data_IF_271505963042
#
_entry.id   IF_271505963042
#
_cell.length_a   1.000
_cell.length_b   1.000
_cell.length_c   1.000
_cell.angle_alpha   90.00
_cell.angle_beta   90.00
_cell.angle_gamma   90.00
#
_symmetry.space_group_name_H-M   'P 1'
#
loop_
_entity.id
_entity.type
_entity.pdbx_description
1 polymer ?
#
# COMPACT_ATOMS: atom_id res chain seq x y z
N UNK A 1 -20.91 12.89 24.14
CA UNK A 1 -19.53 11.79 23.62
C UNK A 1 -19.07 13.84 23.56
N UNK A 2 -17.22 13.14 23.44
CA UNK A 2 -16.28 14.30 23.21
C UNK A 2 -16.55 14.75 21.48
N UNK A 3 -16.06 15.91 21.17
CA UNK A 3 -16.06 16.29 19.60
C UNK A 3 -15.84 15.25 18.63
N UNK A 4 -14.34 14.91 18.88
CA UNK A 4 -13.80 13.49 18.04
C UNK A 4 -14.80 12.53 17.80
N UNK A 5 -15.51 11.91 19.28
CA UNK A 5 -16.19 10.69 19.00
C UNK A 5 -17.50 11.01 18.66
N UNK A 6 -17.93 11.98 18.52
CA UNK A 6 -19.24 12.81 17.69
C UNK A 6 -18.81 12.64 16.28
N UNK A 7 -18.04 13.34 15.81
CA UNK A 7 -17.33 13.02 14.45
C UNK A 7 -16.98 12.05 13.85
N UNK A 8 -16.41 11.10 14.67
CA UNK A 8 -16.76 9.35 14.41
C UNK A 8 -17.84 8.71 13.63
N UNK A 9 -19.08 9.17 15.08
CA UNK A 9 -20.54 8.64 15.05
C UNK A 9 -20.96 9.06 13.36
N UNK A 10 -20.84 10.66 13.28
CA UNK A 10 -21.50 11.02 11.88
C UNK A 10 -20.92 10.24 10.64
N UNK A 11 -19.69 10.25 10.54
CA UNK A 11 -19.13 9.33 9.62
C UNK A 11 -19.10 8.45 9.44
N UNK A 12 -19.35 7.23 10.34
CA UNK A 12 -19.92 5.95 10.54
C UNK A 12 -21.42 6.23 9.50
N UNK A 13 -22.01 7.00 10.02
CA UNK A 13 -23.73 7.25 9.51
C UNK A 13 -23.54 8.00 8.07
N UNK A 14 -22.50 7.89 7.75
CA UNK A 14 -22.40 8.95 6.08
C UNK A 14 -22.94 10.03 5.71
N UNK A 15 -21.98 10.75 6.81
CA UNK A 15 -22.13 12.04 7.32
C UNK A 15 -20.95 12.52 7.49
N UNK A 16 -21.31 14.07 8.15
CA UNK A 16 -20.24 14.79 8.62
C UNK A 16 -21.10 15.50 10.37
N UNK A 17 -20.10 15.74 10.89
CA UNK A 17 -21.12 16.76 11.78
C UNK A 17 -21.50 18.25 10.93
N UNK A 18 -22.36 18.66 11.70
CA UNK A 18 -23.42 19.97 10.39
C UNK A 18 -22.22 20.82 10.56
N UNK A 19 -22.71 21.56 9.06
CA UNK A 19 -22.14 22.97 9.32
C UNK A 19 -23.62 23.72 8.96
N UNK A 20 -23.23 25.30 9.50
CA UNK A 20 -24.33 26.14 8.67
C UNK A 20 -23.91 27.33 8.49
N UNK A 21 -24.45 27.20 6.71
CA UNK A 21 -23.93 27.82 5.81
C UNK A 21 -24.76 29.14 6.21
N UNK A 22 -25.83 29.34 6.45
CA UNK A 22 -26.87 30.21 6.67
C UNK A 22 -28.02 30.24 7.54
N UNK A 23 -28.80 31.63 7.76
CA UNK A 23 -29.38 31.69 8.61
C UNK A 23 -30.41 30.46 8.89
N UNK A 24 -30.98 30.62 7.62
CA UNK A 24 -32.10 29.24 7.51
C UNK A 24 -31.78 27.80 8.21
N UNK A 25 -30.71 27.27 7.66
CA UNK A 25 -30.17 26.26 8.41
C UNK A 25 -29.82 26.56 10.05
N UNK A 26 -29.39 28.02 10.79
CA UNK A 26 -29.46 28.18 11.71
C UNK A 26 -30.82 27.91 12.94
N UNK A 27 -31.54 28.71 12.06
CA UNK A 27 -33.03 28.49 12.78
C UNK A 27 -33.21 27.30 12.50
N UNK A 28 -33.29 26.25 11.74
CA UNK A 28 -33.92 24.73 11.86
C UNK A 28 -33.37 23.80 12.94
N UNK A 29 -31.83 24.57 13.02
CA UNK A 29 -30.72 23.76 14.10
C UNK A 29 -31.83 24.12 15.53
N UNK A 30 -31.73 25.27 15.61
CA UNK A 30 -32.69 25.74 17.23
C UNK A 30 -33.67 25.44 16.98
N UNK A 31 -34.52 25.38 15.79
CA UNK A 31 -36.16 24.90 16.60
C UNK A 31 -36.12 23.17 16.76
N UNK A 32 -35.16 22.86 15.86
CA UNK A 32 -34.96 21.06 16.70
C UNK A 32 -34.44 21.09 18.10
N UNK A 33 -33.49 21.80 18.14
CA UNK A 33 -32.37 21.48 19.50
C UNK A 33 -33.49 22.03 20.81
N UNK A 34 -34.50 22.71 20.81
CA UNK A 34 -35.26 22.90 21.70
C UNK A 34 -35.69 21.66 22.61
N UNK A 35 -36.10 21.13 21.45
CA UNK A 35 -36.87 19.75 21.95
C UNK A 35 -36.44 18.99 22.72
N UNK A 36 -34.89 19.14 22.66
CA UNK A 36 -33.71 18.16 23.47
C UNK A 36 -33.17 19.28 24.53
N UNK A 37 -33.75 19.86 25.02
CA UNK A 37 -32.71 20.64 26.20
C UNK A 37 -32.99 19.89 27.56
N UNK A 38 -33.74 19.04 28.08
CA UNK A 38 -33.76 18.16 29.04
C UNK A 38 -33.30 17.30 28.79
N UNK A 39 -32.45 17.08 28.19
CA UNK A 39 -31.27 15.60 27.77
C UNK A 39 -29.91 16.16 27.60
N UNK A 40 -29.93 17.40 27.10
CA UNK A 40 -28.04 17.85 26.84
C UNK A 40 -28.74 19.56 27.25
N UNK A 41 -27.11 20.21 27.15
CA UNK A 41 -27.14 21.90 27.11
C UNK A 41 -26.56 22.17 26.02
N UNK A 42 -26.14 21.34 25.00
CA UNK A 42 -25.69 21.70 23.49
C UNK A 42 -25.40 20.75 22.85
N UNK A 43 -25.32 20.94 21.60
CA UNK A 43 -24.65 20.13 20.22
C UNK A 43 -23.17 20.35 19.60
N UNK A 44 -22.38 19.23 19.73
CA UNK A 44 -21.45 19.81 18.89
C UNK A 44 -21.85 19.86 17.24
N UNK A 45 -21.44 20.94 16.89
CA UNK A 45 -21.47 21.13 15.15
C UNK A 45 -19.75 20.85 14.85
N UNK A 46 -20.10 21.49 13.25
CA UNK A 46 -18.54 20.54 12.56
C UNK A 46 -17.29 21.48 12.67
N UNK A 47 -17.71 22.45 13.13
CA UNK A 47 -16.45 23.77 13.11
C UNK A 47 -15.38 22.89 13.72
N UNK A 48 -14.09 23.49 13.02
CA UNK A 48 -12.65 23.09 13.81
C UNK A 48 -11.72 23.86 13.70
N UNK A 49 -10.49 24.38 14.75
CA UNK A 49 -9.63 25.10 14.22
C UNK A 49 -8.08 24.09 13.90
N UNK A 50 -7.92 24.63 12.24
CA UNK A 50 -7.03 24.36 11.55
C UNK A 50 -5.44 24.67 12.59
N UNK A 51 -4.54 23.85 12.27
CA UNK A 51 -2.63 24.04 12.80
C UNK A 51 -2.12 25.74 12.67
N UNK A 52 -2.94 26.62 11.65
CA UNK A 52 -2.98 28.18 11.43
C UNK A 52 -3.93 28.72 12.11
N UNK A 53 -4.38 28.18 12.89
CA UNK A 53 -5.58 28.91 13.94
C UNK A 53 -7.11 29.37 12.79
N UNK A 54 -7.51 28.83 11.75
CA UNK A 54 -8.07 29.33 11.21
C UNK A 54 -9.08 28.35 11.16
N UNK A 55 -10.40 28.86 11.43
CA UNK A 55 -11.86 27.77 11.55
C UNK A 55 -12.55 27.50 10.19
N UNK A 56 -12.83 26.51 10.09
CA UNK A 56 -13.12 25.87 9.06
C UNK A 56 -14.22 24.46 9.52
N UNK A 57 -15.27 24.50 8.21
CA UNK A 57 -15.90 23.44 8.46
C UNK A 57 -15.17 21.82 8.25
N UNK A 58 -15.79 20.87 8.62
CA UNK A 58 -15.67 19.43 8.46
C UNK A 58 -15.57 18.86 7.04
N UNK A 59 -17.13 19.51 6.45
CA UNK A 59 -17.52 19.37 5.12
C UNK A 59 -16.62 20.33 3.94
N UNK A 60 -15.71 21.30 4.42
CA UNK A 60 -15.34 22.18 3.65
C UNK A 60 -16.31 23.00 2.71
N UNK A 61 -17.39 23.15 3.79
CA UNK A 61 -18.28 24.12 3.24
C UNK A 61 -17.44 26.30 3.61
N UNK A 62 -18.02 27.01 3.23
CA UNK A 62 -17.42 28.29 3.14
C UNK A 62 -17.81 28.23 4.82
N UNK A 63 -17.15 28.93 5.49
CA UNK A 63 -17.59 29.90 6.44
C UNK A 63 -17.90 31.19 6.61
N UNK A 64 -19.44 31.58 6.03
CA UNK A 64 -19.30 32.70 5.37
C UNK A 64 -20.48 33.39 6.87
N UNK A 65 -20.85 32.43 7.21
CA UNK A 65 -22.07 32.29 8.57
C UNK A 65 -21.74 32.35 9.72
N UNK A 66 -21.56 32.77 10.77
CA UNK A 66 -21.35 32.41 12.40
C UNK A 66 -22.64 33.39 13.63
N UNK A 67 -22.82 32.23 14.08
CA UNK A 67 -23.66 32.98 15.23
C UNK A 67 -23.24 32.56 16.22
N UNK A 68 -22.19 32.65 16.59
CA UNK A 68 -21.71 33.44 18.11
C UNK A 68 -22.55 33.86 18.94
N UNK A 69 -22.30 33.33 20.50
CA UNK A 69 -22.99 33.52 21.66
C UNK A 69 -21.96 35.15 21.51
N UNK A 70 -22.46 35.87 22.51
CA UNK A 70 -21.92 36.94 23.38
C UNK A 70 -20.66 36.84 23.98
N UNK A 71 -19.36 37.24 23.62
CA UNK A 71 -17.95 37.13 24.51
C UNK A 71 -17.52 35.68 23.89
N UNK A 72 -17.95 34.99 22.41
CA UNK A 72 -17.45 34.38 22.28
C UNK A 72 -16.80 34.23 20.43
N UNK A 73 -15.56 33.92 20.06
CA UNK A 73 -15.21 32.62 20.96
C UNK A 73 -14.37 33.08 21.81
N UNK A 74 -13.99 32.44 22.97
CA UNK A 74 -12.74 33.15 23.68
C UNK A 74 -11.88 33.18 23.18
N UNK A 75 -11.19 34.08 23.52
CA UNK A 75 -9.45 34.60 23.06
C UNK A 75 -8.58 33.96 23.50
N UNK A 76 -8.59 33.61 25.03
CA UNK A 76 -8.04 32.84 25.41
C UNK A 76 -7.48 31.21 25.46
N UNK A 77 -8.77 31.13 24.36
CA UNK A 77 -8.87 29.40 24.02
C UNK A 77 -8.36 29.01 22.66
N UNK A 78 -6.96 28.51 22.93
CA UNK A 78 -6.56 28.23 21.43
C UNK A 78 -6.98 26.67 21.02
N UNK A 79 -7.50 25.81 22.32
CA UNK A 79 -7.65 24.31 21.66
C UNK A 79 -9.34 24.75 22.01
N UNK A 80 -10.04 25.07 21.38
CA UNK A 80 -11.50 24.36 21.47
C UNK A 80 -12.35 24.21 20.36
N UNK A 81 -13.48 23.01 20.50
CA UNK A 81 -14.55 23.05 19.55
C UNK A 81 -15.83 23.90 19.77
N UNK A 82 -16.68 23.58 18.84
CA UNK A 82 -17.96 24.54 19.22
C UNK A 82 -19.11 23.69 18.98
N UNK A 83 -20.10 24.43 20.35
CA UNK A 83 -21.26 23.89 20.38
C UNK A 83 -22.34 24.80 19.71
N UNK A 84 -23.40 24.26 19.46
CA UNK A 84 -24.73 24.96 19.51
C UNK A 84 -25.62 25.01 20.47
N UNK A 85 -25.91 25.67 21.49
CA UNK A 85 -26.28 25.81 22.52
C UNK A 85 -27.87 25.31 22.35
N UNK A 86 -28.17 24.54 23.07
CA UNK A 86 -29.40 24.10 23.33
C UNK A 86 -30.91 24.69 23.27
N UNK A 87 -30.69 26.03 24.01
CA UNK A 87 -31.79 26.48 25.03
C UNK A 87 -31.70 28.17 23.74
N UNK A 88 -30.08 28.63 23.77
CA UNK A 88 -30.24 30.03 22.94
C UNK A 88 -30.09 29.73 21.62
N UNK A 89 -29.54 28.58 20.87
CA UNK A 89 -29.16 28.29 19.49
C UNK A 89 -28.14 29.13 19.00
N UNK A 90 -27.13 29.87 19.98
CA UNK A 90 -25.62 30.49 19.83
C UNK A 90 -24.65 29.55 20.14
N UNK A 91 -23.77 30.08 19.24
CA UNK A 91 -22.17 29.03 19.46
C UNK A 91 -21.41 29.62 20.44
N UNK A 92 -21.08 28.49 21.24
CA UNK A 92 -19.71 28.89 22.44
C UNK A 92 -18.40 27.77 21.90
N UNK A 93 -17.21 28.21 22.34
CA UNK A 93 -16.10 27.40 22.33
C UNK A 93 -16.47 26.56 23.60
N UNK A 94 -15.89 25.58 23.77
CA UNK A 94 -15.90 24.77 24.71
C UNK A 94 -14.63 23.46 24.62
N UNK A 95 -13.53 22.89 25.49
CA UNK A 95 -12.96 22.15 25.34
C UNK A 95 -12.87 20.81 24.60
N UNK A 96 -12.92 20.46 23.38
CA UNK A 96 -13.30 19.90 22.86
C UNK A 96 -14.04 17.90 23.65
N UNK A 97 -12.79 18.00 24.71
CA UNK A 97 -13.26 16.45 25.29
C UNK A 97 -14.67 16.83 26.06
N UNK A 98 -15.47 17.68 26.43
CA UNK A 98 -16.49 17.98 26.93
C UNK A 98 -17.80 16.61 26.14
N UNK A 99 -18.83 16.64 27.47
CA UNK A 99 -19.84 15.77 26.89
C UNK A 99 -20.81 16.42 26.26
N UNK A 100 -21.30 16.51 25.12
CA UNK A 100 -22.51 17.10 24.64
C UNK A 100 -22.71 16.06 23.88
N UNK A 101 -23.99 16.47 23.35
CA UNK A 101 -25.02 16.07 21.88
C UNK A 101 -24.24 16.30 20.97
N UNK A 102 -25.03 15.67 19.48
CA UNK A 102 -24.17 16.32 18.76
C UNK A 102 -25.36 16.31 17.39
N UNK A 103 -25.00 16.63 16.18
CA UNK A 103 -26.05 16.96 15.01
C UNK A 103 -25.14 16.63 13.55
N UNK A 104 -25.70 15.76 12.74
CA UNK A 104 -24.98 14.67 11.96
C UNK A 104 -25.82 16.15 10.37
N UNK A 105 -25.34 16.43 9.51
CA UNK A 105 -25.29 16.78 8.15
C UNK A 105 -24.80 15.21 7.10
N UNK A 106 -25.70 15.53 6.34
CA UNK A 106 -25.83 14.39 4.97
C UNK A 106 -26.18 15.04 3.66
N UNK A 107 -24.81 14.31 2.84
CA UNK A 107 -25.76 15.00 1.07
C UNK A 107 -27.55 14.69 0.96
N UNK A 108 -28.06 15.48 0.82
CA UNK A 108 -29.63 14.78 0.35
C UNK A 108 -29.06 14.07 -1.40
N UNK A 109 -28.95 13.44 -1.02
CA UNK A 109 -28.59 11.93 -2.22
C UNK A 109 -29.86 12.11 -2.99
N UNK A 110 -30.25 12.24 -4.36
CA UNK A 110 -31.49 12.34 -5.04
C UNK A 110 -31.22 10.77 -5.92
N UNK A 111 -32.30 10.54 -5.72
CA UNK A 111 -32.40 8.98 -5.94
C UNK A 111 -31.63 8.41 -7.20
N UNK A 112 -31.64 8.86 -8.14
CA UNK A 112 -31.12 8.89 -9.59
C UNK A 112 -29.34 8.58 -9.23
N UNK A 113 -28.62 9.64 -8.67
CA UNK A 113 -27.23 10.43 -8.05
C UNK A 113 -26.85 9.31 -7.13
N UNK A 114 -28.10 8.41 -6.22
CA UNK A 114 -27.28 7.57 -5.60
C UNK A 114 -27.40 5.98 -6.78
N UNK A 115 -28.29 5.76 -7.27
CA UNK A 115 -28.12 4.36 -8.10
C UNK A 115 -26.97 4.31 -8.85
N UNK A 116 -26.68 5.60 -9.66
CA UNK A 116 -25.85 5.93 -10.47
C UNK A 116 -24.03 6.01 -9.54
N UNK A 117 -24.15 6.38 -8.26
CA UNK A 117 -23.16 6.47 -7.40
C UNK A 117 -22.58 4.62 -7.36
N UNK A 118 -24.17 3.77 -6.59
CA UNK A 118 -23.88 2.48 -6.63
C UNK A 118 -23.37 1.82 -8.11
N UNK A 119 -23.74 2.19 -9.14
CA UNK A 119 -23.39 1.53 -10.53
C UNK A 119 -22.02 1.82 -10.25
N UNK A 120 -21.73 2.53 -10.25
CA UNK A 120 -20.28 2.71 -10.51
C UNK A 120 -19.37 1.96 -9.41
N UNK A 121 -19.40 2.12 -8.06
CA UNK A 121 -18.93 1.48 -6.86
C UNK A 121 -19.09 -0.20 -7.02
N UNK A 122 -20.03 -0.74 -8.13
CA UNK A 122 -20.18 -2.19 -8.63
C UNK A 122 -19.32 -2.33 -8.93
N UNK A 123 -18.78 -1.17 -10.29
CA UNK A 123 -17.59 -1.83 -10.79
C UNK A 123 -16.41 -1.95 -10.90
N UNK A 124 -16.18 -1.02 -9.57
CA UNK A 124 -14.85 -0.73 -8.71
C UNK A 124 -14.68 -1.91 -8.39
N UNK A 125 -15.17 -2.84 -7.81
CA UNK A 125 -14.76 -4.28 -6.69
C UNK A 125 -14.54 -5.29 -8.18
N UNK A 126 -14.94 -5.13 -9.07
CA UNK A 126 -14.92 -6.16 -9.49
C UNK A 126 -13.80 -5.90 -10.59
N UNK A 127 -13.09 -4.72 -10.57
CA UNK A 127 -11.60 -4.46 -11.93
C UNK A 127 -10.43 -4.92 -10.43
N UNK A 128 -10.63 -5.15 -8.70
CA UNK A 128 -9.50 -5.25 -7.83
C UNK A 128 -9.64 -6.49 -7.97
N UNK A 129 -10.30 -7.09 -8.17
CA UNK A 129 -10.05 -8.56 -7.37
C UNK A 129 -9.59 -10.01 -8.87
N UNK A 130 -9.96 -9.00 -9.85
CA UNK A 130 -8.98 -9.71 -11.06
C UNK A 130 -7.83 -9.02 -11.10
N UNK A 131 -7.35 -8.10 -11.03
CA UNK A 131 -5.31 -7.86 -10.95
C UNK A 131 -4.95 -8.34 -10.53
N UNK A 132 -5.42 -8.05 -8.37
CA UNK A 132 -4.46 -8.60 -7.66
C UNK A 132 -3.93 -10.60 -8.19
N UNK A 133 -5.16 -11.23 -8.77
CA UNK A 133 -4.68 -12.47 -9.17
C UNK A 133 -3.74 -13.03 -10.28
N UNK A 134 -4.08 -12.39 -11.02
CA UNK A 134 -3.19 -12.09 -12.50
C UNK A 134 -1.63 -11.34 -11.91
N UNK A 135 -1.55 -10.64 -11.04
CA UNK A 135 -0.08 -9.95 -10.47
C UNK A 135 0.25 -11.17 -10.12
N UNK A 136 -0.38 -11.95 -9.23
CA UNK A 136 0.09 -13.27 -8.68
C UNK A 136 0.95 -13.80 -9.35
N UNK A 137 -0.42 -14.34 -10.03
CA UNK A 137 0.37 -15.42 -10.75
C UNK A 137 1.41 -15.26 -11.95
N UNK A 138 1.90 -13.74 -12.64
CA UNK A 138 2.59 -13.66 -13.08
C UNK A 138 4.08 -13.22 -12.36
N UNK A 139 4.29 -13.03 -11.02
CA UNK A 139 5.16 -12.96 -9.98
C UNK A 139 5.55 -14.58 -9.97
N UNK A 140 4.53 -16.12 -9.73
CA UNK A 140 5.06 -17.23 -9.44
C UNK A 140 5.71 -17.64 -10.95
N UNK A 141 5.38 -17.52 -12.50
CA UNK A 141 5.47 -17.92 -13.38
C UNK A 141 6.95 -17.21 -13.62
N UNK A 142 7.52 -15.68 -13.51
CA UNK A 142 9.11 -15.01 -13.58
C UNK A 142 9.89 -15.43 -12.31
N UNK A 143 9.66 -16.44 -11.28
CA UNK A 143 10.20 -16.92 -10.18
C UNK A 143 10.82 -18.66 -10.62
N UNK A 144 9.60 -19.36 -10.90
CA UNK A 144 9.76 -20.46 -11.52
C UNK A 144 10.53 -20.59 -12.82
N UNK A 145 10.69 -19.61 -13.80
CA UNK A 145 11.44 -19.47 -14.79
C UNK A 145 12.93 -19.12 -14.21
N UNK A 146 12.97 -18.03 -13.31
CA UNK A 146 13.99 -17.83 -13.13
C UNK A 146 14.66 -19.23 -12.31
N UNK A 147 14.18 -19.10 -11.52
CA UNK A 147 14.68 -20.71 -10.80
C UNK A 147 15.23 -21.77 -11.45
N UNK A 148 14.24 -21.98 -12.43
CA UNK A 148 14.90 -23.16 -13.56
C UNK A 148 16.02 -22.94 -14.33
N UNK A 149 16.02 -21.76 -15.05
CA UNK A 149 17.16 -21.08 -15.45
C UNK A 149 18.61 -20.91 -14.48
N UNK A 150 18.41 -20.72 -13.18
CA UNK A 150 19.77 -20.89 -12.49
C UNK A 150 20.08 -22.22 -11.98
N UNK A 151 18.58 -23.04 -11.55
CA UNK A 151 19.06 -24.47 -11.93
C UNK A 151 19.45 -25.30 -12.82
N UNK A 152 19.53 -24.89 -14.22
CA UNK A 152 20.05 -24.79 -15.81
C UNK A 152 21.60 -24.72 -15.28
N UNK A 153 21.55 -23.18 -15.26
CA UNK A 153 22.99 -22.81 -15.37
C UNK A 153 24.32 -23.56 -14.46
N UNK A 154 23.47 -23.48 -13.09
CA UNK A 154 24.84 -24.45 -12.36
C UNK A 154 25.17 -25.86 -12.76
N UNK A 155 24.07 -26.79 -13.32
CA UNK A 155 23.88 -27.85 -13.61
C UNK A 155 25.03 -27.53 -15.24
N UNK A 156 24.53 -26.83 -16.19
CA UNK A 156 25.62 -26.58 -17.11
C UNK A 156 27.16 -26.70 -16.29
N UNK A 157 27.38 -25.56 -15.64
CA UNK A 157 28.68 -25.07 -14.67
C UNK A 157 29.33 -26.32 -14.30
N UNK A 158 28.33 -27.07 -13.48
CA UNK A 158 28.73 -28.28 -12.95
C UNK A 158 29.78 -29.56 -13.91
N UNK A 159 28.41 -29.72 -15.22
CA UNK A 159 28.22 -30.60 -16.20
C UNK A 159 29.86 -30.17 -16.76
N UNK A 160 30.26 -28.75 -17.18
CA UNK A 160 31.50 -28.58 -18.05
C UNK A 160 32.84 -28.52 -17.09
N UNK A 161 32.66 -28.48 -15.94
CA UNK A 161 33.65 -28.66 -14.87
C UNK A 161 33.96 -29.96 -14.88
N UNK A 162 33.49 -31.22 -14.88
CA UNK A 162 33.41 -32.33 -14.94
C UNK A 162 34.17 -32.59 -15.87
N UNK A 163 33.32 -32.65 -17.21
CA UNK A 163 34.00 -32.81 -18.26
C UNK A 163 35.47 -31.81 -18.65
N UNK A 164 36.06 -31.57 -17.87
CA UNK A 164 37.06 -30.58 -18.34
C UNK A 164 38.25 -31.48 -17.41
N UNK A 165 37.95 -32.17 -16.16
CA UNK A 165 38.12 -32.69 -14.73
C UNK A 165 38.76 -34.10 -15.74
N UNK A 166 37.86 -34.80 -16.05
CA UNK A 166 37.96 -35.93 -17.00
C UNK A 166 39.21 -35.95 -18.05
N UNK A 167 39.20 -34.75 -19.36
CA UNK A 167 39.78 -34.24 -19.99
C UNK A 167 41.43 -34.37 -19.65
N UNK A 168 41.35 -33.47 -18.01
CA UNK A 168 42.80 -33.14 -17.82
C UNK A 168 43.79 -34.45 -17.40
N UNK A 169 42.44 -35.15 -17.05
CA UNK A 169 43.01 -36.70 -15.85
C UNK A 169 43.63 -37.30 -17.36
N UNK A 170 42.60 -37.53 -18.56
CA UNK A 170 43.00 -38.48 -19.94
C UNK A 170 44.34 -38.03 -20.37
N UNK A 171 44.42 -36.53 -20.11
CA UNK A 171 45.93 -35.79 -20.66
C UNK A 171 47.27 -36.10 -19.87
N UNK A 172 46.56 -36.03 -18.86
CA UNK A 172 47.88 -36.86 -18.01
C UNK A 172 48.41 -37.98 -17.63
N UNK A 173 47.46 -38.85 -17.78
CA UNK A 173 47.51 -40.50 -18.31
C UNK A 173 48.24 -40.60 -19.50
N UNK A 174 47.73 -40.08 -20.61
CA UNK A 174 48.47 -39.99 -21.90
C UNK A 174 50.09 -39.89 -21.78
N UNK A 175 50.48 -38.87 -21.33
CA UNK A 175 51.60 -38.20 -20.74
C UNK A 175 52.27 -39.43 -20.46
N UNK A 176 51.86 -39.69 -19.20
CA UNK A 176 52.28 -41.48 -18.65
C UNK A 176 52.82 -41.93 -19.38
N UNK A 177 51.79 -42.48 -20.63
CA UNK A 177 51.89 -43.56 -21.32
C UNK A 177 52.91 -43.31 -22.52
N UNK A 178 52.98 -42.07 -23.08
CA UNK A 178 54.18 -41.31 -23.52
C UNK A 178 55.35 -42.14 -23.43
N UNK A 179 56.15 -41.37 -21.95
CA UNK A 179 56.91 -41.61 -21.44
C UNK A 179 57.50 -43.08 -21.18
N UNK A 180 56.42 -44.02 -20.45
CA UNK A 180 56.56 -45.57 -20.76
C UNK A 180 56.37 -45.94 -22.31
N UNK A 181 55.82 -45.96 -22.97
CA UNK A 181 56.71 -46.25 -24.60
C UNK A 181 57.76 -45.90 -24.84
N UNK A 182 57.91 -44.64 -24.87
CA UNK A 182 59.53 -43.76 -24.93
C UNK A 182 60.47 -44.28 -24.40
N UNK A 183 60.34 -45.43 -23.55
CA UNK A 183 61.54 -46.00 -22.08
C UNK A 183 61.62 -47.35 -22.95
N UNK A 184 60.06 -47.59 -23.48
CA UNK A 184 60.51 -49.21 -24.15
C UNK A 184 61.33 -49.28 -25.21
N UNK A 185 61.37 -48.43 -26.49
CA UNK A 185 61.96 -48.35 -27.71
C UNK A 185 63.97 -48.20 -27.92
N UNK A 186 64.15 -47.84 -26.14
CA UNK A 186 65.72 -47.95 -26.18
C UNK A 186 65.78 -49.20 -25.67
N UNK A 187 65.69 -50.37 -25.92
CA UNK A 187 66.65 -51.69 -25.89
C UNK A 187 65.70 -52.80 -26.70
N UNK A 188 65.77 -52.73 -27.63
CA UNK A 188 66.47 -53.80 -28.75
C UNK A 188 66.31 -53.29 -30.22
N UNK A 189 67.19 -53.43 -30.49
CA UNK A 189 67.76 -53.13 -31.96
C UNK A 189 69.08 -53.74 -31.81
N UNK A 190 69.92 -55.41 -31.37
CA UNK A 190 70.65 -56.66 -32.12
C UNK A 190 71.60 -55.86 -32.98
N UNK A 191 72.95 -55.62 -32.65
CA UNK A 191 73.98 -55.43 -33.48
C UNK A 191 74.24 -57.24 -34.13
N UNK A 192 74.00 -58.06 -34.84
CA UNK A 192 75.37 -58.96 -35.80
C UNK A 192 75.15 -58.13 -37.31
N UNK A 193 76.43 -58.53 -37.76
CA UNK A 193 77.29 -58.36 -39.33
C UNK A 193 76.68 -59.49 -40.01
N UNK A 194 76.86 -59.25 -41.34
CA UNK A 194 77.90 -59.75 -42.24
C UNK A 194 77.33 -61.05 -42.63
N UNK A 195 76.94 -61.80 -44.13
CA UNK A 195 77.98 -62.14 -45.35
C UNK A 195 77.27 -62.46 -46.94
N UNK A 196 78.03 -62.09 -47.42
CA UNK A 196 78.31 -62.06 -49.20
C UNK A 196 77.33 -62.10 -50.45
N UNK A 197 76.85 -61.81 -51.11
CA UNK A 197 76.59 -62.06 -52.70
C UNK A 197 77.11 -63.55 -52.97
N UNK A 198 76.35 -63.46 -54.57
CA UNK A 198 76.85 -63.70 -55.66
C UNK A 198 75.76 -64.24 -56.52
N UNK A 199 75.56 -63.54 -58.02
CA UNK A 199 75.31 -64.32 -59.02
C UNK A 199 73.44 -63.84 -60.32
N UNK A 200 74.00 -63.31 -60.78
CA UNK A 200 73.61 -63.44 -62.48
C UNK A 200 72.35 -62.39 -62.51
N UNK A 201 71.75 -61.48 -63.64
CA UNK A 201 72.72 -61.02 -64.82
C UNK A 201 73.25 -59.91 -64.66
#
# INVERSE_FOLDING_TARGET
MSWTQSVTQCVQSGGTLASVEDLAESNFLVEHADLYTSKTSGFWIGIYRNVNGQLLWQDNSALNFVNWGKGQPSEDQFDYCVELSAFSGYWSSLPCSSQKGFICKKPKIHPLLFALYLFTDAKKDKAHGHMNMWILLTLVLIISLGMGFMIYFLFKIKTQSETEREARQRRTLLEYRCVLTGRADENDSTNNKEKNEHSVV
#
